data_IF_259548195449
#
_entry.id   IF_259548195449
#
_cell.length_a   1.000
_cell.length_b   1.000
_cell.length_c   1.000
_cell.angle_alpha   90.00
_cell.angle_beta   90.00
_cell.angle_gamma   90.00
#
_symmetry.space_group_name_H-M   'P 1'
#
loop_
_entity.id
_entity.type
_entity.pdbx_description
1 polymer ?
#
# COMPACT_ATOMS: atom_id res chain seq x y z
N UNK A 1 -29.29 24.78 33.26
CA UNK A 1 -27.71 24.80 33.19
C UNK A 1 -27.60 23.49 34.31
N UNK A 2 -26.48 22.30 34.22
CA UNK A 2 -25.93 21.84 32.97
C UNK A 2 -26.09 20.68 33.36
N UNK A 3 -26.16 19.23 32.51
CA UNK A 3 -26.11 18.17 32.68
C UNK A 3 -24.66 17.28 32.44
N UNK A 4 -24.56 17.22 33.30
CA UNK A 4 -23.01 16.51 33.45
C UNK A 4 -23.05 15.34 32.61
N UNK A 5 -23.05 14.92 31.47
CA UNK A 5 -22.79 13.45 30.95
C UNK A 5 -21.54 12.86 30.63
N UNK A 6 -20.85 12.38 31.53
CA UNK A 6 -19.79 11.73 31.68
C UNK A 6 -19.47 10.81 30.30
N UNK A 7 -18.51 10.96 29.75
CA UNK A 7 -18.14 10.49 28.19
C UNK A 7 -18.19 8.95 28.51
N UNK A 8 -18.87 7.63 28.38
CA UNK A 8 -19.23 6.43 28.54
C UNK A 8 -17.36 6.44 27.80
N UNK A 9 -16.71 5.88 27.94
CA UNK A 9 -15.14 5.29 27.46
C UNK A 9 -15.59 3.68 27.00
N UNK A 10 -15.77 3.44 25.74
CA UNK A 10 -16.37 2.09 24.88
C UNK A 10 -15.70 1.04 25.67
N UNK A 11 -15.96 -0.50 26.51
CA UNK A 11 -15.30 -0.84 27.05
C UNK A 11 -14.46 -2.06 26.33
N UNK A 12 -13.53 -2.33 26.52
CA UNK A 12 -12.27 -3.20 25.92
C UNK A 12 -12.52 -4.86 26.27
N UNK A 13 -13.87 -5.00 25.30
CA UNK A 13 -13.60 -6.18 25.19
C UNK A 13 -14.97 -6.40 24.34
N UNK A 14 -14.58 -5.87 22.90
CA UNK A 14 -15.90 -6.20 21.60
C UNK A 14 -15.05 -7.63 21.23
N UNK A 15 -15.43 -8.95 21.63
CA UNK A 15 -15.47 -10.18 21.02
C UNK A 15 -16.51 -10.22 20.24
N UNK A 16 -16.12 -9.66 18.76
CA UNK A 16 -17.18 -10.02 17.83
C UNK A 16 -16.69 -11.47 17.54
N UNK A 17 -18.20 -12.21 18.38
CA UNK A 17 -18.53 -13.41 17.98
C UNK A 17 -19.05 -13.76 16.44
N UNK A 18 -18.31 -13.71 15.80
CA UNK A 18 -18.55 -14.74 14.20
C UNK A 18 -18.36 -16.11 14.69
N UNK A 19 -19.73 -17.04 14.39
CA UNK A 19 -19.64 -18.20 14.10
C UNK A 19 -18.56 -19.37 15.47
N UNK A 20 -19.31 -18.89 16.56
CA UNK A 20 -19.09 -19.81 17.68
C UNK A 20 -17.39 -20.81 18.00
N UNK A 21 -16.65 -20.42 17.37
CA UNK A 21 -15.56 -20.42 17.11
C UNK A 21 -14.49 -19.32 18.05
N UNK A 22 -13.59 -20.01 18.87
CA UNK A 22 -12.86 -19.39 20.23
C UNK A 22 -11.61 -19.53 19.17
N UNK A 23 -11.69 -17.90 18.81
CA UNK A 23 -10.37 -17.59 18.60
C UNK A 23 -9.10 -17.60 19.38
N UNK A 24 -8.89 -18.91 19.55
CA UNK A 24 -7.98 -19.49 20.62
C UNK A 24 -6.49 -18.49 19.65
N UNK A 25 -5.38 -17.98 21.07
CA UNK A 25 -4.17 -17.12 20.60
C UNK A 25 -3.57 -18.23 19.80
N UNK A 26 -3.39 -18.87 19.49
CA UNK A 26 -2.52 -20.14 18.41
C UNK A 26 -3.04 -20.38 17.16
N UNK A 27 -4.53 -19.90 16.97
CA UNK A 27 -5.21 -19.90 15.67
C UNK A 27 -4.61 -18.50 14.94
N UNK A 28 -4.50 -17.37 15.48
CA UNK A 28 -4.19 -15.86 15.11
C UNK A 28 -3.25 -15.88 14.25
N UNK A 29 -1.97 -16.72 15.45
CA UNK A 29 -0.61 -16.76 14.77
C UNK A 29 -0.52 -17.44 13.31
N UNK A 30 -1.28 -18.36 13.17
CA UNK A 30 -1.25 -19.33 11.91
C UNK A 30 -2.03 -18.23 10.60
N UNK A 31 -3.14 -17.66 11.30
CA UNK A 31 -4.28 -17.31 9.97
C UNK A 31 -2.76 -15.40 9.52
N UNK A 32 -2.14 -14.78 10.65
CA UNK A 32 -0.78 -14.20 10.28
C UNK A 32 -0.18 -14.54 9.29
N UNK A 33 0.10 -16.06 9.43
CA UNK A 33 1.76 -16.06 8.75
C UNK A 33 0.92 -16.82 7.40
N UNK A 34 -0.32 -17.11 7.47
CA UNK A 34 -0.65 -17.48 5.74
C UNK A 34 -1.23 -15.99 5.05
N UNK A 35 -1.45 -14.79 5.66
CA UNK A 35 -1.49 -13.73 4.99
C UNK A 35 -0.22 -13.45 4.69
N UNK A 36 0.61 -13.32 5.52
CA UNK A 36 2.18 -12.75 5.28
C UNK A 36 2.77 -13.65 4.00
N UNK A 37 2.70 -15.15 3.73
CA UNK A 37 3.09 -16.04 3.42
C UNK A 37 1.96 -15.40 1.64
N UNK A 38 0.71 -14.87 1.71
CA UNK A 38 -0.01 -15.15 0.51
C UNK A 38 0.44 -13.46 -0.41
N UNK A 39 0.44 -11.94 0.78
CA UNK A 39 1.19 -10.89 0.49
C UNK A 39 2.23 -11.09 0.12
N UNK A 40 3.40 -12.03 0.37
CA UNK A 40 4.93 -12.13 -0.21
C UNK A 40 4.89 -12.34 -1.61
N UNK A 41 3.87 -13.68 -1.32
CA UNK A 41 4.00 -14.11 -2.77
C UNK A 41 3.36 -13.14 -3.81
N UNK A 42 2.30 -12.63 -3.47
CA UNK A 42 1.93 -11.31 -4.66
C UNK A 42 2.61 -10.37 -4.79
N UNK A 43 3.32 -9.59 -3.97
CA UNK A 43 4.46 -8.58 -4.10
C UNK A 43 5.67 -9.35 -5.14
N UNK A 44 6.24 -10.99 -4.82
CA UNK A 44 7.23 -11.24 -5.39
C UNK A 44 6.67 -11.26 -6.81
N UNK A 45 5.82 -12.00 -7.31
CA UNK A 45 5.16 -11.83 -8.62
C UNK A 45 4.87 -10.56 -9.53
N UNK A 46 4.33 -9.62 -9.02
CA UNK A 46 4.55 -8.21 -9.38
C UNK A 46 6.16 -7.77 -9.66
N UNK A 47 6.98 -8.08 -9.14
CA UNK A 47 8.42 -7.46 -8.53
C UNK A 47 9.01 -8.40 -10.19
N UNK A 48 8.94 -9.72 -10.47
CA UNK A 48 9.36 -10.78 -11.42
C UNK A 48 9.05 -10.51 -12.44
N UNK A 49 7.92 -10.39 -13.00
CA UNK A 49 7.36 -9.90 -13.97
C UNK A 49 7.84 -8.57 -14.55
N UNK A 50 8.64 -7.76 -13.66
CA UNK A 50 9.03 -6.47 -14.12
C UNK A 50 10.32 -6.29 -13.88
N UNK A 51 11.36 -6.94 -13.62
CA UNK A 51 12.92 -7.08 -13.17
C UNK A 51 13.21 -7.42 -15.33
N UNK A 52 12.34 -8.44 -15.82
CA UNK A 52 12.68 -8.97 -17.11
C UNK A 52 12.74 -7.59 -18.30
N UNK A 53 12.32 -6.36 -18.01
CA UNK A 53 12.24 -5.48 -19.12
C UNK A 53 13.00 -4.60 -18.98
N UNK A 54 14.09 -4.51 -17.99
CA UNK A 54 14.65 -2.94 -17.75
C UNK A 54 16.11 -3.33 -18.62
N UNK A 55 15.91 -2.47 -19.40
CA UNK A 55 17.28 -2.74 -20.22
C UNK A 55 18.55 -1.31 -19.41
N UNK A 56 19.73 -1.41 -19.91
CA UNK A 56 20.42 -0.55 -19.27
C UNK A 56 20.12 1.01 -19.09
N UNK A 57 19.27 1.26 -19.57
CA UNK A 57 18.98 2.29 -18.89
C UNK A 57 17.76 3.03 -18.17
N UNK A 58 17.27 1.63 -18.06
CA UNK A 58 15.88 1.57 -16.71
C UNK A 58 16.81 1.82 -15.37
N UNK A 59 17.71 0.94 -15.44
CA UNK A 59 18.52 0.89 -14.26
C UNK A 59 19.09 2.06 -13.34
N UNK A 60 19.94 3.25 -14.90
CA UNK A 60 20.40 4.31 -14.61
C UNK A 60 19.48 4.80 -14.67
N UNK A 61 18.15 5.29 -14.73
CA UNK A 61 17.22 6.66 -13.98
C UNK A 61 16.50 5.64 -12.96
N UNK A 62 16.48 4.70 -12.90
CA UNK A 62 16.04 4.09 -10.92
C UNK A 62 16.95 4.79 -10.03
N UNK A 63 18.24 4.74 -10.71
CA UNK A 63 19.58 5.09 -9.59
C UNK A 63 19.26 6.96 -9.30
N UNK A 64 19.13 7.23 -10.42
CA UNK A 64 19.18 8.65 -10.66
C UNK A 64 17.95 9.06 -9.92
N UNK A 65 16.65 8.21 -10.13
CA UNK A 65 15.39 8.94 -9.56
C UNK A 65 15.87 8.57 -7.79
N UNK A 66 15.96 7.91 -7.91
CA UNK A 66 16.28 7.79 -6.26
C UNK A 66 17.36 8.40 -5.16
N UNK A 67 18.63 8.61 -6.49
CA UNK A 67 19.14 9.89 -6.27
C UNK A 67 18.74 11.13 -5.85
N UNK A 68 17.96 11.50 -6.89
CA UNK A 68 17.56 13.40 -6.97
C UNK A 68 16.50 13.35 -6.01
N UNK A 69 15.97 12.46 -5.74
CA UNK A 69 14.62 12.36 -4.53
C UNK A 69 15.33 12.49 -3.06
N UNK A 70 16.46 12.08 -2.76
CA UNK A 70 17.15 11.97 -1.33
C UNK A 70 17.15 13.65 -1.08
N UNK A 71 17.01 13.73 0.41
CA UNK A 71 17.37 14.83 1.02
C UNK A 71 18.89 14.99 1.57
N UNK A 72 19.79 14.31 0.99
CA UNK A 72 21.51 13.87 1.03
C UNK A 72 21.64 14.48 0.06
N UNK A 73 21.11 14.50 -1.19
CA UNK A 73 21.37 15.38 -2.44
C UNK A 73 21.83 16.54 -2.56
N UNK A 74 20.80 16.83 -2.05
CA UNK A 74 20.39 18.47 -2.08
C UNK A 74 21.51 19.12 -0.71
N UNK A 75 21.86 18.66 0.29
CA UNK A 75 22.93 19.14 0.74
C UNK A 75 24.13 19.80 -0.18
N UNK A 76 24.32 17.89 -0.28
CA UNK A 76 25.55 18.33 -0.66
C UNK A 76 25.71 18.80 -2.12
N UNK A 77 24.75 19.08 -2.94
CA UNK A 77 24.46 20.18 -3.97
C UNK A 77 24.70 21.36 -3.22
N UNK A 78 23.75 21.86 -2.29
CA UNK A 78 24.31 22.93 -1.74
C UNK A 78 25.55 23.29 -0.97
N UNK A 79 25.95 22.05 -0.89
CA UNK A 79 27.51 22.39 0.13
C UNK A 79 28.25 22.85 -1.32
N UNK A 80 28.52 22.09 -2.32
CA UNK A 80 29.17 22.45 -3.79
C UNK A 80 29.00 23.54 -4.38
N UNK A 81 27.58 24.17 -4.61
CA UNK A 81 27.22 25.54 -4.81
C UNK A 81 28.38 26.66 -3.61
N UNK A 82 27.86 26.34 -2.77
CA UNK A 82 28.43 27.12 -1.78
C UNK A 82 29.89 27.45 -1.73
N UNK A 83 30.69 26.37 -2.07
CA UNK A 83 32.08 26.18 -2.35
C UNK A 83 32.58 26.48 -3.33
N UNK A 84 31.90 26.44 -4.15
CA UNK A 84 32.51 27.02 -5.69
C UNK A 84 32.17 28.40 -5.80
N UNK A 85 30.91 28.95 -4.82
CA UNK A 85 31.20 30.70 -4.49
C UNK A 85 31.73 30.60 -3.98
N UNK A 86 32.63 30.54 -2.82
CA UNK A 86 33.66 30.84 -1.88
C UNK A 86 35.16 30.63 -2.39
N UNK A 87 35.38 29.80 -3.59
CA UNK A 87 36.39 29.10 -4.34
C UNK A 87 36.90 30.49 -5.60
N UNK A 88 35.94 30.72 -5.79
CA UNK A 88 35.29 31.88 -7.28
C UNK A 88 35.87 33.27 -6.35
N UNK A 89 35.36 33.54 -5.25
CA UNK A 89 35.40 34.88 -4.67
C UNK A 89 36.80 34.96 -3.84
N UNK A 90 37.14 34.18 -3.44
CA UNK A 90 39.21 33.91 -2.80
C UNK A 90 40.14 33.96 -4.17
N UNK A 91 39.70 33.92 -5.53
CA UNK A 91 40.19 33.75 -5.80
C UNK A 91 41.53 35.09 -6.32
N UNK A 92 42.56 35.18 -5.54
CA UNK A 92 43.59 36.18 -5.17
C UNK A 92 44.10 37.11 -6.55
N UNK A 93 44.03 36.10 -7.57
CA UNK A 93 44.87 36.39 -8.90
C UNK A 93 44.10 36.50 -10.49
N UNK A 94 43.20 35.57 -10.62
CA UNK A 94 42.54 35.33 -11.94
C UNK A 94 40.84 34.76 -11.08
N UNK A 95 39.73 35.67 -11.40
CA UNK A 95 38.70 35.24 -10.91
C UNK A 95 38.29 34.42 -12.37
N UNK A 96 38.12 33.22 -12.13
CA UNK A 96 37.24 32.22 -13.20
C UNK A 96 35.90 32.01 -13.68
N UNK A 97 35.53 32.58 -12.44
CA UNK A 97 33.68 33.25 -12.90
C UNK A 97 33.33 34.34 -12.17
N UNK A 98 33.62 35.50 -12.43
CA UNK A 98 33.08 36.62 -11.52
C UNK A 98 31.55 37.14 -11.10
N UNK A 99 31.46 37.37 -10.43
CA UNK A 99 30.08 37.37 -9.93
C UNK A 99 29.96 38.81 -10.96
N UNK A 100 28.36 38.34 -11.97
CA UNK A 100 27.59 37.83 -11.40
C UNK A 100 27.61 36.18 -11.28
N UNK A 101 28.58 35.80 -12.09
CA UNK A 101 28.43 34.20 -12.00
C UNK A 101 27.99 33.73 -13.45
N UNK A 102 28.17 34.16 -14.24
CA UNK A 102 27.67 33.62 -15.18
C UNK A 102 27.79 31.79 -15.77
N UNK A 103 28.98 31.38 -15.99
CA UNK A 103 29.12 29.80 -15.83
C UNK A 103 28.26 29.45 -14.96
N UNK A 104 28.26 29.29 -13.65
CA UNK A 104 27.28 28.59 -12.73
C UNK A 104 25.82 28.64 -13.11
N UNK A 105 25.32 30.00 -13.21
CA UNK A 105 24.04 30.00 -13.74
C UNK A 105 23.58 29.64 -14.94
N UNK A 106 24.74 29.79 -15.88
CA UNK A 106 24.37 28.68 -17.49
C UNK A 106 23.96 26.97 -17.53
N UNK A 107 25.37 26.51 -16.24
CA UNK A 107 25.28 25.31 -15.87
C UNK A 107 23.67 25.12 -15.35
N UNK A 108 23.08 25.92 -14.09
CA UNK A 108 21.97 25.60 -13.47
C UNK A 108 20.48 25.86 -14.70
N UNK A 109 21.25 26.33 -15.59
CA UNK A 109 19.99 26.64 -16.17
C UNK A 109 19.67 25.27 -17.66
N UNK A 110 21.18 24.94 -17.76
CA UNK A 110 20.82 23.96 -18.40
C UNK A 110 20.12 22.35 -17.25
N UNK A 111 20.45 22.19 -16.36
CA UNK A 111 20.23 21.28 -14.90
C UNK A 111 18.95 21.67 -15.12
N UNK A 112 18.14 22.47 -14.96
CA UNK A 112 16.67 22.72 -14.87
C UNK A 112 16.02 22.61 -16.21
N UNK A 113 16.27 22.85 -17.08
CA UNK A 113 16.09 22.00 -18.56
C UNK A 113 15.94 20.24 -18.88
N UNK A 114 16.81 19.97 -18.07
CA UNK A 114 16.66 18.24 -18.37
C UNK A 114 16.51 17.95 -17.04
N UNK A 115 15.99 18.38 -15.97
CA UNK A 115 15.31 17.81 -14.40
C UNK A 115 13.79 17.73 -15.04
N UNK A 116 13.07 18.49 -15.56
CA UNK A 116 11.74 17.81 -15.51
C UNK A 116 11.35 16.85 -16.65
N UNK A 117 11.94 16.73 -17.70
CA UNK A 117 11.89 15.34 -18.49
C UNK A 117 11.86 14.11 -17.62
N UNK A 118 13.36 13.91 -16.58
CA UNK A 118 13.95 13.21 -15.75
C UNK A 118 12.87 12.89 -14.96
N UNK A 119 12.20 13.97 -14.19
CA UNK A 119 11.00 13.46 -13.30
C UNK A 119 9.92 13.00 -13.60
N UNK A 120 9.38 13.76 -15.25
CA UNK A 120 7.91 13.15 -15.92
C UNK A 120 8.25 11.65 -16.14
N UNK A 121 9.66 10.82 -16.60
CA UNK A 121 10.45 9.83 -17.43
C UNK A 121 9.37 8.74 -15.82
N UNK A 122 10.78 9.41 -14.47
CA UNK A 122 10.32 8.57 -13.46
C UNK A 122 8.70 8.60 -12.91
N UNK A 123 7.79 9.55 -13.15
CA UNK A 123 6.39 9.72 -12.53
C UNK A 123 5.68 8.72 -13.29
N UNK A 124 5.94 8.85 -14.81
CA UNK A 124 5.09 7.75 -15.86
C UNK A 124 5.44 6.25 -15.62
N UNK A 125 6.55 6.17 -15.19
CA UNK A 125 6.79 4.98 -14.87
C UNK A 125 6.39 4.79 -13.61
N UNK A 126 6.11 5.15 -12.48
CA UNK A 126 5.28 4.91 -11.32
C UNK A 126 4.14 5.06 -11.54
N UNK A 127 3.44 5.73 -12.39
CA UNK A 127 2.04 6.21 -12.64
C UNK A 127 1.60 4.80 -13.70
N UNK A 128 2.59 4.06 -14.53
CA UNK A 128 2.66 3.07 -15.01
C UNK A 128 2.31 1.43 -13.52
N UNK A 129 3.36 1.50 -13.05
CA UNK A 129 2.97 0.30 -12.04
C UNK A 129 1.82 0.79 -10.91
N UNK A 130 1.32 2.18 -10.31
CA UNK A 130 0.60 2.28 -9.91
C UNK A 130 -1.00 1.72 -9.80
N UNK A 131 -1.00 1.85 -11.82
CA UNK A 131 -2.36 1.67 -12.52
C UNK A 131 -2.26 0.05 -12.61
N UNK A 132 -1.17 -0.57 -12.28
CA UNK A 132 -0.97 -2.18 -12.70
C UNK A 132 -1.94 -2.97 -11.50
N UNK A 133 -1.12 -2.33 -10.10
CA UNK A 133 -1.10 -2.51 -8.58
C UNK A 133 -2.75 -2.50 -8.36
N UNK A 134 -3.44 -1.28 -8.77
CA UNK A 134 -4.78 -0.62 -8.89
C UNK A 134 -6.17 -1.85 -9.42
N UNK A 135 -5.39 -2.38 -10.43
CA UNK A 135 -6.20 -3.18 -11.60
C UNK A 135 -5.91 -4.78 -10.60
N UNK A 136 -5.10 -5.50 -9.97
CA UNK A 136 -4.87 -5.97 -9.26
C UNK A 136 -5.65 -6.07 -7.94
N UNK A 137 -5.47 -5.02 -7.35
CA UNK A 137 -6.91 -4.56 -5.77
C UNK A 137 -8.20 -4.76 -6.28
N UNK A 138 -8.42 -4.03 -7.73
CA UNK A 138 -9.57 -4.32 -8.40
C UNK A 138 -9.98 -5.87 -8.56
N UNK A 139 -9.21 -6.71 -8.96
CA UNK A 139 -9.59 -7.76 -9.09
C UNK A 139 -9.99 -8.67 -7.78
N UNK A 140 -8.48 -8.63 -7.08
CA UNK A 140 -9.18 -9.58 -5.79
C UNK A 140 -10.26 -8.69 -4.84
N UNK A 141 -10.80 -7.64 -5.07
CA UNK A 141 -11.74 -7.21 -4.13
C UNK A 141 -12.95 -7.83 -4.98
N UNK A 142 -13.03 -7.59 -6.17
CA UNK A 142 -14.26 -8.05 -6.80
C UNK A 142 -14.31 -9.53 -7.05
N UNK A 143 -13.04 -10.31 -7.08
CA UNK A 143 -13.16 -11.83 -6.70
C UNK A 143 -13.75 -12.26 -5.26
N UNK A 144 -13.38 -11.34 -3.83
CA UNK A 144 -13.75 -11.65 -2.61
C UNK A 144 -15.03 -11.27 -2.44
N UNK A 145 -15.90 -10.52 -3.33
CA UNK A 145 -17.06 -9.69 -3.45
C UNK A 145 -17.74 -11.43 -3.94
N UNK A 146 -17.37 -11.94 -4.68
CA UNK A 146 -18.18 -12.83 -5.11
C UNK A 146 -18.00 -14.31 -4.10
N UNK A 147 -16.67 -14.55 -3.68
CA UNK A 147 -16.65 -15.49 -3.08
C UNK A 147 -17.84 -14.98 -1.23
N UNK A 148 -17.66 -13.79 -0.90
CA UNK A 148 -18.74 -13.90 0.31
C UNK A 148 -20.13 -13.61 -0.61
N UNK A 149 -20.66 -13.84 -1.36
CA UNK A 149 -21.92 -14.17 -2.10
C UNK A 149 -22.49 -15.35 -2.33
N UNK A 150 -21.03 -15.99 -2.80
CA UNK A 150 -21.47 -17.66 -2.36
C UNK A 150 -21.88 -18.13 -1.34
N UNK A 151 -20.74 -17.46 -0.19
CA UNK A 151 -20.97 -18.10 1.02
C UNK A 151 -22.29 -17.64 1.74
N UNK A 152 -22.55 -16.62 1.23
CA UNK A 152 -24.15 -16.15 1.83
C UNK A 152 -25.22 -16.75 1.29
N UNK A 153 -24.97 -17.29 -0.41
CA UNK A 153 -25.96 -18.47 -0.52
C UNK A 153 -25.83 -19.54 0.04
N UNK A 154 -24.84 -20.32 0.40
CA UNK A 154 -24.46 -21.22 1.57
C UNK A 154 -24.70 -21.15 2.61
N UNK A 155 -25.07 -20.20 3.38
CA UNK A 155 -25.81 -19.47 4.95
C UNK A 155 -27.11 -19.96 4.49
N UNK A 156 -27.57 -19.38 3.58
CA UNK A 156 -28.71 -19.28 3.19
C UNK A 156 -29.91 -20.13 3.12
N UNK A 157 -29.00 -21.31 2.51
CA UNK A 157 -29.82 -22.87 2.14
C UNK A 157 -29.36 -23.63 3.53
N UNK A 158 -28.24 -23.45 4.20
CA UNK A 158 -28.34 -24.03 5.60
C UNK A 158 -29.52 -23.76 6.54
N UNK A 159 -29.51 -22.69 6.31
CA UNK A 159 -30.87 -21.93 7.45
C UNK A 159 -32.20 -22.64 7.05
N UNK A 160 -32.45 -22.88 5.20
CA UNK A 160 -33.65 -22.97 4.96
C UNK A 160 -33.73 -24.47 5.63
N UNK A 161 -33.17 -25.45 5.72
CA UNK A 161 -32.39 -27.14 5.68
C UNK A 161 -32.78 -27.22 7.20
N UNK A 162 -32.01 -26.00 8.46
CA UNK A 162 -32.49 -26.07 9.47
C UNK A 162 -33.41 -25.84 10.18
N UNK A 163 -34.35 -25.06 9.50
CA UNK A 163 -35.54 -24.36 9.66
C UNK A 163 -37.07 -25.72 9.06
N UNK A 164 -36.60 -26.73 8.47
CA UNK A 164 -37.31 -27.75 7.40
C UNK A 164 -37.15 -28.65 8.86
N UNK A 165 -35.89 -29.39 9.40
CA UNK A 165 -35.79 -30.29 10.01
C UNK A 165 -36.31 -29.93 11.56
N UNK A 166 -36.41 -28.56 11.83
CA UNK A 166 -36.97 -28.37 13.48
C UNK A 166 -38.48 -28.21 12.91
N UNK A 167 -39.05 -27.94 11.96
CA UNK A 167 -40.77 -28.40 11.58
C UNK A 167 -40.84 -29.75 11.42
N UNK A 168 -40.02 -30.54 10.90
CA UNK A 168 -40.43 -32.48 10.98
C UNK A 168 -40.06 -32.73 12.62
N UNK A 169 -39.16 -32.22 13.27
CA UNK A 169 -39.30 -32.80 14.69
C UNK A 169 -40.30 -32.20 15.48
N UNK A 170 -40.89 -30.86 15.29
CA UNK A 170 -41.85 -30.43 16.09
C UNK A 170 -43.34 -31.85 15.91
N UNK A 171 -43.98 -31.81 14.23
CA UNK A 171 -44.43 -32.71 13.72
C UNK A 171 -44.48 -34.39 14.38
N UNK A 172 -43.43 -34.15 14.82
CA UNK A 172 -43.09 -35.93 15.35
C UNK A 172 -43.38 -35.55 16.86
N UNK A 173 -43.14 -34.75 17.56
CA UNK A 173 -43.38 -34.62 18.69
C UNK A 173 -45.06 -34.46 19.12
N UNK A 174 -45.70 -33.78 18.00
CA UNK A 174 -46.64 -33.68 18.25
C UNK A 174 -47.51 -34.94 18.06
N UNK A 175 -47.41 -35.80 17.00
CA UNK A 175 -47.78 -37.26 16.49
C UNK A 175 -47.27 -38.21 18.17
N UNK A 176 -46.15 -37.98 18.67
CA UNK A 176 -46.12 -39.34 19.81
C UNK A 176 -46.76 -39.08 21.11
N UNK A 177 -47.29 -38.04 21.27
CA UNK A 177 -48.10 -36.63 22.73
C UNK A 177 -49.55 -37.56 21.85
N UNK A 178 -50.06 -37.44 20.49
CA UNK A 178 -51.42 -38.21 20.47
C UNK A 178 -51.87 -39.91 20.39
N UNK A 179 -50.13 -40.06 20.56
CA UNK A 179 -50.28 -41.40 20.66
C UNK A 179 -50.10 -42.35 22.04
N UNK A 180 -50.41 -41.43 22.71
CA UNK A 180 -50.48 -41.67 24.73
C UNK A 180 -51.70 -41.37 24.82
#
# INVERSE_FOLDING_TARGET
MAQENAKKVPPEDVTINGFGIELNDKHKGRIDKYVELYEKRIVAHLDEEYSKQTGLGGKLADRIATFGGSWTFIIYFTCFLALWIIWNLLSFTRHFDSPPFILLNLCLSFLSAFQAPVIMMSQNRQAARDKHEAIIDFAINYKAEQEIDDVQGHLHRIETELQELKSLLMNQQEKSKESE
#
